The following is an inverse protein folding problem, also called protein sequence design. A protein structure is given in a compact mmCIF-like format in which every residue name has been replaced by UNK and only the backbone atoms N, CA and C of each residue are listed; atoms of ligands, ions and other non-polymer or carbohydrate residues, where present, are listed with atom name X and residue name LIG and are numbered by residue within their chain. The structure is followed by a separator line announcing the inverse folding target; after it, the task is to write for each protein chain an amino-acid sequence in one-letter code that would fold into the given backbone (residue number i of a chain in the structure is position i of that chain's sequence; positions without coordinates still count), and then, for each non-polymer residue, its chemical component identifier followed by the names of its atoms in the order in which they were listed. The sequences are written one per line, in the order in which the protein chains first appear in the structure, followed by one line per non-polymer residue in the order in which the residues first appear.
data_IF_164029766517
#
_entry.id   IF_164029766517
#
_cell.length_a   1.000
_cell.length_b   1.000
_cell.length_c   1.000
_cell.angle_alpha   90.00
_cell.angle_beta   90.00
_cell.angle_gamma   90.00
#
_symmetry.space_group_name_H-M   'P 1'
#
loop_
_entity.id
_entity.type
_entity.pdbx_description
1 polymer ?
#
# COMPACT_ATOMS: atom_id res chain seq x y z
N UNK A 1 -10.93 10.83 -43.73
CA UNK A 1 -11.00 9.53 -43.00
C UNK A 1 -9.52 9.05 -42.95
N UNK A 2 -9.02 9.26 -41.69
CA UNK A 2 -7.23 8.69 -40.86
C UNK A 2 -7.77 9.12 -39.40
N UNK A 3 -9.03 8.72 -38.92
CA UNK A 3 -9.09 8.86 -37.45
C UNK A 3 -9.82 7.86 -36.74
N UNK A 4 -9.25 6.45 -36.67
CA UNK A 4 -10.25 5.64 -36.05
C UNK A 4 -9.42 4.34 -35.84
N UNK A 5 -8.18 4.27 -35.63
CA UNK A 5 -7.09 3.16 -35.85
C UNK A 5 -6.57 2.54 -34.58
N UNK A 6 -6.10 3.34 -33.52
CA UNK A 6 -5.35 3.86 -32.61
C UNK A 6 -6.14 3.94 -31.47
N UNK A 7 -7.03 3.92 -31.37
CA UNK A 7 -8.34 3.98 -29.92
C UNK A 7 -8.32 2.55 -29.27
N UNK A 8 -8.77 1.78 -30.25
CA UNK A 8 -8.95 0.01 -29.89
C UNK A 8 -7.75 -0.60 -29.55
N UNK A 9 -6.21 -0.46 -29.30
CA UNK A 9 -5.55 -0.92 -28.95
C UNK A 9 -5.06 -0.81 -27.03
N UNK A 10 -5.24 0.35 -26.51
CA UNK A 10 -5.69 0.04 -24.95
C UNK A 10 -6.65 0.16 -23.96
N UNK A 11 -7.56 -0.63 -24.82
CA UNK A 11 -8.65 -1.04 -23.96
C UNK A 11 -8.63 -2.51 -24.10
N UNK A 12 -7.94 -3.37 -24.51
CA UNK A 12 -8.12 -4.97 -24.18
C UNK A 12 -7.03 -5.35 -23.25
N UNK A 13 -6.03 -4.48 -22.23
CA UNK A 13 -5.63 -5.53 -21.21
C UNK A 13 -5.94 -5.22 -19.70
N UNK A 14 -7.50 -4.91 -19.33
CA UNK A 14 -8.06 -4.77 -18.09
C UNK A 14 -8.80 -6.15 -17.66
N UNK A 15 -9.18 -6.95 -18.95
CA UNK A 15 -9.48 -7.81 -18.43
C UNK A 15 -9.46 -9.32 -19.17
N UNK A 16 -8.25 -9.42 -18.45
CA UNK A 16 -7.70 -11.14 -18.66
C UNK A 16 -8.50 -11.26 -17.56
N UNK A 17 -9.60 -12.41 -17.17
CA UNK A 17 -10.41 -12.48 -16.17
C UNK A 17 -9.59 -13.73 -15.00
N UNK A 18 -9.14 -13.20 -14.11
CA UNK A 18 -8.74 -14.04 -13.22
C UNK A 18 -10.52 -14.19 -12.00
N UNK A 19 -11.15 -15.35 -12.84
CA UNK A 19 -12.31 -15.63 -12.56
C UNK A 19 -11.94 -16.04 -10.77
N UNK A 20 -12.28 -15.42 -10.15
CA UNK A 20 -12.24 -15.54 -8.73
C UNK A 20 -12.94 -16.49 -8.23
N UNK A 21 -12.62 -17.53 -7.79
CA UNK A 21 -13.36 -18.01 -6.72
C UNK A 21 -12.93 -18.38 -5.28
N UNK A 22 -14.32 -18.49 -4.34
CA UNK A 22 -14.32 -18.59 -3.14
C UNK A 22 -13.18 -19.45 -2.67
N UNK A 23 -11.61 -19.33 -1.88
CA UNK A 23 -10.86 -19.99 -1.31
C UNK A 23 -9.45 -20.29 -1.99
N UNK A 24 -9.44 -19.14 -2.90
CA UNK A 24 -8.25 -18.81 -3.67
C UNK A 24 -7.40 -18.15 -2.32
N UNK A 25 -5.70 -18.47 -2.68
CA UNK A 25 -5.06 -17.83 -1.68
C UNK A 25 -4.84 -16.37 -1.53
N UNK A 26 -5.00 -15.60 -0.72
CA UNK A 26 -4.78 -13.80 -0.80
C UNK A 26 -3.56 -13.32 -1.68
N UNK A 27 -3.70 -12.88 -2.55
CA UNK A 27 -2.27 -12.41 -3.28
C UNK A 27 -1.57 -11.10 -3.15
N UNK A 28 -0.48 -10.95 -3.05
CA UNK A 28 0.36 -9.54 -2.69
C UNK A 28 0.78 -9.19 -4.38
N UNK A 29 0.65 -8.27 -4.39
CA UNK A 29 1.09 -7.68 -5.62
C UNK A 29 2.32 -6.67 -5.54
N UNK A 30 3.72 -6.60 -5.55
CA UNK A 30 4.64 -5.55 -5.09
C UNK A 30 4.90 -4.52 -6.91
N UNK A 31 4.24 -3.52 -6.83
CA UNK A 31 4.65 -3.46 -8.34
C UNK A 31 6.14 -2.36 -8.25
N UNK A 32 6.56 -1.62 -7.10
CA UNK A 32 7.85 -0.62 -6.62
C UNK A 32 8.75 -1.47 -6.75
N UNK A 33 9.57 -1.13 -7.79
CA UNK A 33 11.38 -1.89 -7.82
C UNK A 33 12.15 -1.08 -7.26
N UNK A 34 12.63 -2.16 -6.23
CA UNK A 34 14.36 -1.92 -5.80
C UNK A 34 13.51 -2.01 -3.99
N UNK A 35 12.09 -2.29 -3.82
CA UNK A 35 11.57 -2.14 -2.65
C UNK A 35 11.35 -3.96 -2.08
N UNK A 36 11.87 -4.19 -1.32
CA UNK A 36 11.66 -5.63 -0.70
C UNK A 36 10.59 -5.77 0.24
N UNK A 37 9.15 -4.86 -0.08
CA UNK A 37 8.47 -5.17 0.76
C UNK A 37 7.42 -6.48 0.30
N UNK A 38 6.59 -6.64 0.91
CA UNK A 38 5.36 -7.88 0.39
C UNK A 38 4.65 -8.12 1.83
N UNK A 39 3.29 -8.28 1.16
CA UNK A 39 2.12 -8.48 2.30
C UNK A 39 2.03 -10.31 2.62
N UNK A 40 1.72 -10.94 3.69
CA UNK A 40 1.41 -12.16 3.55
C UNK A 40 0.80 -11.55 5.20
N UNK A 41 -0.32 -13.44 5.17
CA UNK A 41 -1.09 -13.08 6.55
C UNK A 41 0.19 -13.56 7.20
N UNK A 42 -0.32 -13.52 8.82
CA UNK A 42 0.37 -13.52 9.68
C UNK A 42 0.41 -15.09 9.98
N UNK A 43 1.46 -15.29 10.61
CA UNK A 43 1.41 -17.03 11.36
C UNK A 43 0.68 -17.49 11.13
N UNK A 44 -0.08 -18.60 11.20
CA UNK A 44 -0.56 -19.83 11.62
C UNK A 44 -2.57 -18.60 11.79
N UNK A 45 -2.50 -17.78 10.79
CA UNK A 45 -4.13 -17.16 10.26
C UNK A 45 -4.64 -18.03 9.00
N UNK A 46 -3.77 -18.20 8.30
CA UNK A 46 -4.31 -18.50 6.60
C UNK A 46 -2.96 -19.55 6.43
N UNK A 47 -3.05 -20.33 5.65
CA UNK A 47 -1.83 -21.58 5.45
C UNK A 47 -0.43 -20.83 4.70
N UNK A 48 -0.84 -20.09 3.16
CA UNK A 48 -0.24 -19.19 2.83
C UNK A 48 -0.91 -18.16 2.18
N UNK A 49 -0.10 -17.15 1.52
CA UNK A 49 -0.17 -16.05 0.68
C UNK A 49 0.35 -15.92 -0.82
N UNK A 50 -0.24 -15.73 -2.01
CA UNK A 50 0.45 -15.87 -2.79
C UNK A 50 0.98 -14.36 -3.22
N UNK A 51 2.71 -14.02 -3.56
CA UNK A 51 3.37 -13.23 -3.52
C UNK A 51 4.05 -13.11 -5.22
N UNK A 52 3.44 -11.80 -5.53
CA UNK A 52 3.86 -11.20 -7.31
C UNK A 52 4.83 -10.43 -7.26
N UNK A 53 5.90 -10.21 -7.42
CA UNK A 53 7.04 -8.92 -8.11
C UNK A 53 6.51 -8.53 -9.16
N UNK A 54 6.77 -6.95 -9.99
CA UNK A 54 6.88 -6.41 -11.04
C UNK A 54 7.96 -7.32 -11.31
N UNK A 55 9.42 -7.40 -10.70
CA UNK A 55 10.47 -8.41 -11.53
C UNK A 55 10.23 -9.57 -11.26
N UNK A 56 10.86 -10.66 -11.71
CA UNK A 56 11.36 -12.11 -11.43
C UNK A 56 12.46 -12.21 -10.22
N UNK A 57 13.42 -10.82 -10.95
CA UNK A 57 14.68 -11.17 -10.04
C UNK A 57 14.22 -10.61 -8.51
N UNK A 58 13.24 -9.79 -8.29
CA UNK A 58 12.46 -9.56 -6.60
C UNK A 58 11.96 -10.90 -5.91
N UNK A 59 11.51 -11.37 -6.73
CA UNK A 59 10.55 -12.48 -6.45
C UNK A 59 12.48 -13.91 -5.49
N UNK A 60 13.07 -13.80 -7.02
CA UNK A 60 14.33 -14.81 -7.04
C UNK A 60 15.11 -14.41 -5.67
N UNK A 61 15.01 -13.04 -5.27
CA UNK A 61 15.63 -12.76 -4.14
C UNK A 61 15.27 -13.20 -2.96
N UNK A 62 13.58 -12.88 -3.12
CA UNK A 62 13.01 -13.17 -1.73
C UNK A 62 13.20 -14.92 -1.38
N UNK A 63 13.13 -15.87 -2.44
CA UNK A 63 13.03 -16.58 -2.51
C UNK A 63 14.30 -17.16 -1.84
N UNK A 64 15.20 -16.50 -2.92
CA UNK A 64 16.92 -17.06 -1.78
C UNK A 64 16.94 -16.88 -0.73
N UNK A 65 16.43 -15.59 0.07
CA UNK A 65 16.52 -14.74 1.32
C UNK A 65 16.05 -16.00 2.51
N UNK A 66 14.50 -16.79 2.20
CA UNK A 66 13.80 -17.81 2.75
C UNK A 66 14.85 -19.10 2.46
N UNK A 67 15.25 -19.42 2.14
CA UNK A 67 16.20 -20.84 1.63
C UNK A 67 17.33 -20.66 2.53
N UNK A 68 17.98 -18.86 2.33
CA UNK A 68 19.02 -19.23 3.64
C UNK A 68 18.56 -19.15 5.18
N UNK A 69 17.39 -19.01 5.35
CA UNK A 69 16.71 -19.26 6.62
C UNK A 69 16.92 -18.07 7.59
N UNK A 70 17.00 -16.72 6.68
CA UNK A 70 17.05 -15.73 7.41
C UNK A 70 15.81 -14.73 7.09
N UNK A 71 15.80 -13.83 8.40
CA UNK A 71 14.37 -13.30 8.85
C UNK A 71 13.74 -12.91 8.14
N UNK A 72 12.31 -12.28 8.18
CA UNK A 72 11.66 -10.93 7.66
C UNK A 72 11.19 -10.49 8.65
N UNK A 73 10.88 -9.04 8.43
CA UNK A 73 10.42 -7.98 9.48
C UNK A 73 9.18 -8.02 8.94
N UNK A 74 8.45 -8.08 10.13
CA UNK A 74 6.99 -7.40 9.92
C UNK A 74 7.28 -6.10 10.79
N UNK A 75 6.79 -4.96 9.65
CA UNK A 75 6.90 -3.73 9.62
C UNK A 75 5.95 -3.13 10.63
N UNK A 76 4.50 -3.91 10.75
CA UNK A 76 3.57 -3.49 11.47
C UNK A 76 3.05 -3.50 12.80
N UNK A 77 3.93 -5.31 13.35
CA UNK A 77 4.00 -5.37 14.95
C UNK A 77 5.34 -5.06 15.35
N UNK A 78 6.56 -4.86 14.91
CA UNK A 78 7.60 -4.52 14.78
C UNK A 78 8.20 -6.12 15.34
N UNK A 79 7.62 -7.25 14.41
CA UNK A 79 8.34 -8.39 14.89
C UNK A 79 9.13 -9.20 14.12
N UNK A 80 10.15 -9.84 14.14
CA UNK A 80 10.86 -10.96 13.50
C UNK A 80 10.59 -11.98 13.22
N UNK A 81 10.20 -12.96 11.96
CA UNK A 81 9.75 -14.17 11.65
C UNK A 81 10.75 -14.85 10.88
N UNK A 82 10.39 -15.96 10.47
CA UNK A 82 10.95 -16.94 9.77
C UNK A 82 10.03 -16.73 7.99
N UNK A 83 10.27 -17.09 6.69
CA UNK A 83 9.81 -17.49 5.49
C UNK A 83 9.60 -18.93 5.04
N UNK A 84 8.67 -19.55 4.64
CA UNK A 84 9.00 -20.48 3.91
C UNK A 84 8.56 -20.34 2.42
N UNK A 85 8.78 -20.42 1.32
CA UNK A 85 8.26 -19.94 -0.09
C UNK A 85 8.60 -21.22 -0.91
N UNK A 86 7.45 -21.50 -1.73
CA UNK A 86 7.76 -22.31 -3.12
C UNK A 86 7.37 -21.92 -4.10
N UNK A 87 8.24 -22.37 -4.86
CA UNK A 87 8.08 -21.96 -6.58
C UNK A 87 7.41 -22.92 -7.52
N UNK A 88 6.38 -22.52 -8.16
CA UNK A 88 5.52 -23.32 -8.98
C UNK A 88 6.48 -23.67 -9.82
N UNK A 89 6.30 -24.77 -10.34
CA UNK A 89 6.58 -25.39 -11.79
C UNK A 89 5.91 -25.38 -12.96
N UNK A 90 6.50 -24.88 -14.31
CA UNK A 90 5.62 -24.96 -15.41
C UNK A 90 5.49 -26.29 -15.82
N UNK A 91 4.44 -26.52 -16.83
CA UNK A 91 4.17 -27.50 -17.85
C UNK A 91 5.61 -28.50 -17.91
N UNK A 92 6.37 -28.12 -18.25
CA UNK A 92 8.09 -28.27 -18.27
C UNK A 92 8.76 -29.04 -17.47
N UNK A 93 8.78 -28.40 -16.21
CA UNK A 93 8.83 -29.21 -14.85
C UNK A 93 9.81 -27.80 -14.51
N UNK A 94 10.19 -26.47 -15.14
CA UNK A 94 10.69 -25.58 -14.97
C UNK A 94 10.44 -24.14 -14.28
N UNK A 95 11.26 -23.93 -13.01
CA UNK A 95 10.53 -22.98 -12.35
C UNK A 95 9.62 -21.90 -13.02
N UNK A 96 9.00 -21.29 -11.97
CA UNK A 96 7.70 -20.13 -12.45
C UNK A 96 8.12 -19.49 -11.84
N UNK A 97 8.76 -17.87 -11.77
CA UNK A 97 9.10 -17.11 -11.57
C UNK A 97 8.02 -15.66 -11.80
N UNK A 98 6.90 -16.02 -11.51
CA UNK A 98 6.05 -15.05 -12.14
C UNK A 98 4.99 -15.02 -10.59
N UNK A 99 5.26 -15.95 -10.16
CA UNK A 99 4.75 -16.09 -8.38
C UNK A 99 5.45 -16.92 -7.68
N UNK A 100 5.33 -16.77 -6.18
CA UNK A 100 5.25 -17.77 -5.26
C UNK A 100 4.43 -18.03 -4.23
N UNK A 101 4.24 -19.39 -3.55
CA UNK A 101 3.40 -19.57 -2.23
C UNK A 101 3.94 -19.44 -1.10
N UNK A 102 4.03 -18.10 -0.47
CA UNK A 102 4.85 -17.85 1.05
C UNK A 102 3.91 -18.18 2.39
N UNK A 103 4.75 -18.72 2.92
CA UNK A 103 4.16 -19.05 4.47
C UNK A 103 5.18 -18.03 5.88
N UNK A 104 4.27 -17.49 6.37
CA UNK A 104 5.54 -16.72 7.94
C UNK A 104 4.93 -17.35 8.41
N UNK A 105 6.11 -18.12 9.23
CA UNK A 105 6.19 -19.19 10.25
C UNK A 105 6.57 -17.89 11.44
N UNK A 106 5.91 -18.28 12.31
CA UNK A 106 6.53 -17.96 13.79
C UNK A 106 5.14 -18.16 14.90
N UNK A 107 5.30 -17.69 16.07
CA UNK A 107 4.00 -17.77 16.88
C UNK A 107 3.21 -16.04 16.81
N UNK A 108 1.86 -16.50 16.92
CA UNK A 108 1.34 -15.39 16.56
C UNK A 108 1.68 -14.54 17.93
N UNK A 109 1.46 -12.94 17.80
CA UNK A 109 1.08 -12.46 19.14
C UNK A 109 -0.01 -11.68 18.92
N UNK A 110 -1.10 -12.11 18.26
CA UNK A 110 -2.17 -11.49 17.75
C UNK A 110 -2.91 -11.87 19.51
N UNK A 111 -3.31 -10.62 19.99
CA UNK A 111 -4.50 -10.91 20.92
C UNK A 111 -5.02 -9.54 20.69
N UNK A 112 -6.21 -10.25 19.78
CA UNK A 112 -7.86 -9.61 19.71
C UNK A 112 -7.84 -8.29 18.77
N UNK A 113 -8.13 -8.33 17.39
CA UNK A 113 -8.86 -6.90 16.71
C UNK A 113 -7.94 -5.75 16.20
N UNK A 114 -6.56 -6.49 15.44
CA UNK A 114 -6.31 -5.99 14.31
C UNK A 114 -5.73 -6.68 13.18
N UNK A 115 -4.98 -6.36 12.01
CA UNK A 115 -5.79 -7.10 11.16
C UNK A 115 -5.07 -8.63 10.89
N UNK A 116 -5.28 -9.54 10.48
CA UNK A 116 -4.82 -10.70 10.04
C UNK A 116 -3.46 -10.67 9.18
N UNK A 117 -3.13 -9.75 8.64
CA UNK A 117 -1.52 -9.60 7.67
C UNK A 117 -1.05 -9.06 8.26
N UNK A 118 0.35 -9.52 7.68
CA UNK A 118 1.63 -8.08 7.76
C UNK A 118 2.26 -7.91 6.54
N UNK A 119 3.05 -6.68 6.97
CA UNK A 119 3.67 -5.86 5.62
C UNK A 119 5.21 -6.56 6.46
N UNK A 120 5.75 -7.18 5.50
CA UNK A 120 6.86 -8.11 5.69
C UNK A 120 7.74 -6.88 4.88
N UNK A 121 9.10 -7.34 5.39
CA UNK A 121 10.57 -6.80 4.68
C UNK A 121 11.79 -7.59 4.86
N UNK A 122 12.59 -8.01 3.74
CA UNK A 122 14.04 -8.87 3.80
C UNK A 122 14.42 -7.79 4.52
N UNK A 123 14.94 -6.62 4.69
CA UNK A 123 15.25 -5.85 5.45
C UNK A 123 14.50 -5.63 7.12
N UNK A 124 16.09 -4.64 7.93
CA UNK A 124 15.44 -4.36 9.28
C UNK A 124 15.20 -3.16 8.80
N UNK A 125 13.97 -2.38 8.94
CA UNK A 125 13.97 -1.39 8.84
C UNK A 125 13.62 -1.09 10.78
N UNK A 126 14.29 0.00 11.29
CA UNK A 126 13.96 1.19 12.21
C UNK A 126 12.60 0.83 12.54
N UNK A 127 11.98 0.76 13.51
CA UNK A 127 10.78 1.07 14.31
C UNK A 127 10.30 2.59 14.12
N UNK A 128 9.59 3.28 12.93
CA UNK A 128 9.14 4.39 12.87
C UNK A 128 8.08 4.98 13.69
N UNK A 129 9.04 5.68 14.73
CA UNK A 129 8.30 6.42 15.42
C UNK A 129 7.49 7.82 14.99
N UNK A 130 6.10 7.38 13.81
CA UNK A 130 5.73 8.61 13.77
C UNK A 130 4.95 9.11 14.56
N UNK A 131 4.61 10.07 13.95
CA UNK A 131 3.80 11.11 15.67
C UNK A 131 2.61 11.65 14.19
N UNK A 132 1.42 11.32 15.06
CA UNK A 132 -0.05 11.79 14.57
C UNK A 132 -0.45 13.17 15.49
N UNK A 133 -1.02 14.05 14.93
CA UNK A 133 -1.86 15.20 15.44
C UNK A 133 -2.68 15.71 14.52
N UNK A 134 -4.02 16.26 15.06
CA UNK A 134 -4.79 17.05 13.91
C UNK A 134 -3.70 18.09 13.34
N UNK A 135 -4.05 18.44 12.51
CA UNK A 135 -3.55 19.99 11.66
C UNK A 135 -3.63 21.10 12.26
N UNK A 136 -3.22 22.10 12.63
CA UNK A 136 -3.46 23.48 13.11
C UNK A 136 -3.54 24.25 12.35
N UNK A 137 -4.20 25.14 13.34
CA UNK A 137 -5.11 26.40 12.31
C UNK A 137 -4.31 27.08 11.23
N UNK A 138 -2.82 27.59 11.48
CA UNK A 138 -2.26 27.70 10.07
C UNK A 138 -1.80 26.72 9.23
N UNK A 139 -2.01 25.64 9.60
CA UNK A 139 -1.46 24.46 8.58
C UNK A 139 -2.94 24.49 8.07
N UNK A 140 -3.97 24.36 8.62
CA UNK A 140 -4.81 24.27 7.72
C UNK A 140 -5.44 25.35 6.70
N UNK A 141 -5.19 26.80 7.16
CA UNK A 141 -4.73 27.87 6.15
C UNK A 141 -4.09 27.94 4.99
N UNK A 142 -3.22 27.65 5.54
CA UNK A 142 -1.90 27.29 4.16
C UNK A 142 -2.66 26.30 3.14
N UNK A 143 -3.21 25.22 3.69
CA UNK A 143 -3.67 23.83 2.66
C UNK A 143 -4.34 24.76 1.67
N UNK A 144 -5.74 25.80 2.37
CA UNK A 144 -6.88 26.09 1.63
C UNK A 144 -6.34 26.95 0.95
N UNK A 145 -5.36 28.28 0.95
CA UNK A 145 -4.83 29.28 0.42
C UNK A 145 -4.19 28.45 -0.57
N UNK A 146 -3.02 27.34 -0.24
CA UNK A 146 -2.62 26.43 -1.65
C UNK A 146 -3.64 26.28 -2.69
N UNK A 147 -4.76 25.84 -2.50
CA UNK A 147 -5.77 25.11 -3.61
C UNK A 147 -6.35 26.21 -4.16
N UNK A 148 -6.80 27.24 -3.54
CA UNK A 148 -7.38 28.88 -4.15
C UNK A 148 -6.46 29.11 -4.85
N UNK A 149 -5.26 29.20 -4.40
CA UNK A 149 -4.09 29.97 -5.27
C UNK A 149 -4.06 29.23 -6.36
N UNK A 150 -3.68 28.37 -6.84
CA UNK A 150 -2.78 27.05 -7.62
C UNK A 150 -3.65 27.45 -9.11
N UNK A 151 -5.20 27.83 -9.31
CA UNK A 151 -5.91 27.75 -10.32
C UNK A 151 -5.79 26.64 -11.14
N UNK A 152 -5.45 25.05 -10.65
CA UNK A 152 -4.91 23.62 -11.20
C UNK A 152 -6.16 22.77 -11.37
N UNK A 153 -6.86 22.84 -12.72
CA UNK A 153 -7.58 21.47 -12.98
C UNK A 153 -7.36 20.46 -12.26
N UNK A 154 -6.02 19.83 -12.08
CA UNK A 154 -5.91 18.61 -11.58
C UNK A 154 -5.94 18.69 -9.78
N UNK A 155 -6.50 19.37 -9.21
CA UNK A 155 -6.00 19.69 -8.02
C UNK A 155 -7.85 19.60 -7.30
N UNK A 156 -8.18 19.24 -6.35
CA UNK A 156 -9.61 18.71 -5.70
C UNK A 156 -9.92 20.55 -5.22
N UNK A 157 -11.22 20.48 -5.16
CA UNK A 157 -11.99 21.88 -4.94
C UNK A 157 -11.90 22.06 -3.71
N UNK A 158 -11.41 23.05 -2.95
CA UNK A 158 -11.11 22.92 -1.48
C UNK A 158 -12.68 22.87 -0.90
N UNK A 159 -14.24 23.06 -1.62
CA UNK A 159 -15.09 23.04 -0.79
C UNK A 159 -15.67 21.23 -0.62
N UNK A 160 -14.75 20.52 -1.65
CA UNK A 160 -15.02 18.69 -1.32
C UNK A 160 -14.14 18.40 -0.33
N UNK A 161 -13.24 19.45 0.34
CA UNK A 161 -12.52 18.80 0.92
C UNK A 161 -13.11 19.09 2.52
N UNK A 162 -12.44 18.00 3.67
CA UNK A 162 -12.67 18.47 4.89
C UNK A 162 -11.61 19.22 5.46
N UNK A 163 -11.25 20.01 4.86
CA UNK A 163 -9.81 20.49 5.63
C UNK A 163 -9.91 20.65 7.03
N UNK A 164 -10.95 21.11 8.13
CA UNK A 164 -10.98 21.04 9.45
C UNK A 164 -10.43 19.59 10.28
N UNK A 165 -10.77 18.68 9.23
CA UNK A 165 -10.47 17.55 9.70
C UNK A 165 -9.09 16.68 9.11
N UNK A 166 -8.30 17.24 8.69
CA UNK A 166 -6.80 17.09 8.29
C UNK A 166 -5.96 17.04 9.64
N UNK A 167 -5.16 16.24 9.50
CA UNK A 167 -4.30 15.79 10.36
C UNK A 167 -2.91 15.51 10.09
N UNK A 168 -1.81 15.67 10.62
CA UNK A 168 -0.11 15.84 10.17
C UNK A 168 0.50 14.31 11.00
N UNK A 169 1.31 14.29 9.85
CA UNK A 169 2.18 12.67 10.30
C UNK A 169 3.57 13.30 9.58
N UNK A 170 4.59 13.00 10.77
CA UNK A 170 5.81 13.54 10.60
C UNK A 170 6.86 12.75 11.85
N UNK A 171 8.04 12.50 11.63
CA UNK A 171 9.30 12.00 12.48
C UNK A 171 9.54 13.81 12.84
N UNK A 172 9.74 13.51 14.63
CA UNK A 172 10.16 15.09 15.55
C UNK A 172 10.98 15.69 15.02
N UNK A 173 11.72 14.83 14.09
CA UNK A 173 13.51 15.76 13.61
C UNK A 173 12.87 16.25 12.29
N UNK A 174 12.38 15.25 11.72
CA UNK A 174 12.31 14.96 10.37
C UNK A 174 11.99 16.68 9.87
N UNK A 175 12.45 16.96 8.00
CA UNK A 175 11.99 18.21 7.86
C UNK A 175 11.11 18.43 7.11
N UNK A 176 10.76 17.13 6.35
CA UNK A 176 8.82 16.78 5.61
C UNK A 176 8.28 16.45 6.53
N UNK A 177 6.80 17.33 6.28
CA UNK A 177 5.54 17.08 7.37
C UNK A 177 4.45 16.59 6.18
N UNK A 178 3.88 15.52 6.35
CA UNK A 178 2.91 14.39 5.32
C UNK A 178 1.56 15.20 6.60
N UNK A 179 0.56 16.11 5.14
CA UNK A 179 -0.88 15.78 5.74
C UNK A 179 -2.07 15.30 4.86
N UNK A 180 -3.02 14.42 6.08
CA UNK A 180 -4.33 14.12 5.12
C UNK A 180 -5.02 15.08 5.44
N UNK A 181 -6.23 15.20 4.20
CA UNK A 181 -7.02 15.93 4.27
C UNK A 181 -8.33 14.86 3.59
N UNK A 182 -9.39 14.30 4.78
CA UNK A 182 -10.40 13.48 3.97
C UNK A 182 -11.20 14.43 2.68
N UNK A 183 -11.12 13.90 1.87
CA UNK A 183 -12.15 14.40 0.77
C UNK A 183 -13.56 13.71 1.00
N UNK A 184 -13.54 13.30 -0.36
CA UNK A 184 -15.51 12.67 -0.69
C UNK A 184 -15.39 11.25 -0.63
N UNK A 185 -16.26 10.48 0.19
CA UNK A 185 -16.56 9.70 0.48
C UNK A 185 -17.00 8.95 -1.08
N UNK A 186 -16.75 7.76 -1.55
CA UNK A 186 -17.13 6.75 -2.76
C UNK A 186 -18.05 5.99 -2.11
N UNK A 187 -18.96 5.95 -2.73
CA UNK A 187 -20.26 4.79 -2.52
C UNK A 187 -20.31 4.28 -3.67
N UNK A 188 -19.88 3.07 -4.56
CA UNK A 188 -20.58 2.46 -5.27
C UNK A 188 -20.68 0.64 -5.14
N UNK A 189 -21.62 0.14 -5.72
CA UNK A 189 -22.72 -1.01 -5.14
C UNK A 189 -21.95 -2.13 -4.62
N UNK A 190 -20.34 -2.32 -4.27
CA UNK A 190 -19.69 -3.36 -3.58
C UNK A 190 -18.24 -2.30 -3.35
N UNK A 191 -18.41 -1.37 -3.29
CA UNK A 191 -16.93 -0.50 -2.81
C UNK A 191 -17.16 1.24 -2.16
N UNK A 192 -16.73 1.00 -0.60
CA UNK A 192 -16.48 2.43 -0.30
C UNK A 192 -15.62 2.32 0.59
N UNK A 193 -15.41 3.55 0.27
CA UNK A 193 -13.44 4.37 0.50
C UNK A 193 -13.98 5.69 0.83
N UNK A 194 -12.64 6.23 1.56
CA UNK A 194 -12.99 8.04 1.85
C UNK A 194 -11.72 8.14 1.13
N UNK A 195 -11.60 8.89 -0.02
CA UNK A 195 -10.50 9.57 -1.07
C UNK A 195 -9.79 10.76 0.41
N UNK A 196 -8.50 10.35 0.79
CA UNK A 196 -8.21 11.53 1.21
C UNK A 196 -6.41 11.99 0.49
N UNK A 197 -6.60 13.30 0.32
CA UNK A 197 -5.84 14.25 -0.57
C UNK A 197 -4.54 14.48 0.08
N UNK A 198 -3.36 14.19 -0.14
CA UNK A 198 -2.39 13.97 0.84
C UNK A 198 -1.80 15.56 0.38
N UNK A 199 -0.68 16.03 1.62
CA UNK A 199 -0.16 17.38 1.32
C UNK A 199 1.27 17.33 1.68
N UNK A 200 2.30 17.68 1.57
CA UNK A 200 3.56 17.77 2.34
C UNK A 200 4.03 19.45 2.37
N UNK A 201 4.53 19.82 3.27
CA UNK A 201 5.29 21.15 3.96
C UNK A 201 6.82 20.84 4.29
N UNK A 202 8.07 21.78 3.71
CA UNK A 202 8.96 21.58 4.36
C UNK A 202 9.46 23.05 4.06
N UNK A 203 9.58 23.74 5.20
CA UNK A 203 10.15 24.89 5.63
C UNK A 203 8.91 25.23 5.63
N UNK A 204 7.73 24.86 5.84
CA UNK A 204 6.40 25.76 5.65
C UNK A 204 5.84 25.92 4.63
N UNK A 205 6.57 25.47 3.63
CA UNK A 205 6.22 25.39 2.10
C UNK A 205 5.42 24.13 1.70
N UNK A 206 4.29 24.62 1.17
CA UNK A 206 3.26 23.36 0.82
C UNK A 206 2.94 22.86 -0.10
N UNK A 207 2.74 21.77 -0.31
CA UNK A 207 2.78 21.01 -1.92
C UNK A 207 1.83 20.20 -1.84
N UNK A 208 0.70 19.86 -2.65
CA UNK A 208 -0.26 18.61 -3.44
C UNK A 208 0.62 17.60 -3.90
N UNK A 209 0.11 16.96 -3.10
CA UNK A 209 0.81 15.21 -4.06
C UNK A 209 -0.05 14.25 -4.30
N UNK A 210 -1.43 14.56 -4.60
CA UNK A 210 -2.54 13.89 -5.22
C UNK A 210 -2.98 13.30 -3.68
N UNK A 211 -3.94 11.78 -4.23
CA UNK A 211 -4.87 11.22 -3.62
C UNK A 211 -4.59 10.11 -3.56
N UNK A 212 -4.86 9.20 -2.07
CA UNK A 212 -4.45 8.10 -1.77
C UNK A 212 -6.11 7.71 -1.86
N UNK A 213 -6.32 6.19 -1.68
CA UNK A 213 -7.61 5.53 -1.86
C UNK A 213 -8.27 5.21 -0.82
N UNK A 214 -7.78 5.12 0.51
CA UNK A 214 -8.86 5.35 1.89
C UNK A 214 -7.95 5.83 2.87
N UNK A 215 -8.45 6.07 4.06
CA UNK A 215 -8.00 6.30 5.58
C UNK A 215 -6.84 5.70 5.53
N UNK A 216 -5.69 5.95 5.90
CA UNK A 216 -4.38 6.06 6.50
C UNK A 216 -4.53 4.95 7.56
N UNK A 217 -3.96 3.38 7.99
CA UNK A 217 -4.65 3.03 8.92
C UNK A 217 -3.21 2.15 9.91
N UNK A 218 -1.88 2.41 9.16
CA UNK A 218 -0.53 2.80 9.30
C UNK A 218 0.69 3.77 8.64
N UNK A 219 1.30 3.58 9.13
CA UNK A 219 2.81 4.53 8.68
C UNK A 219 3.58 3.52 8.85
N UNK A 220 4.98 3.71 7.92
CA UNK A 220 6.00 2.61 7.87
C UNK A 220 7.22 3.23 7.51
N UNK A 221 8.45 3.16 8.20
CA UNK A 221 9.50 3.77 7.40
C UNK A 221 9.46 3.29 6.57
N UNK A 222 10.06 3.81 5.22
CA UNK A 222 10.66 3.75 3.74
C UNK A 222 11.93 3.39 3.60
N UNK A 223 12.46 3.53 4.95
CA UNK A 223 14.18 4.04 4.74
C UNK A 223 14.71 4.64 3.88
N UNK A 224 14.27 5.39 3.70
CA UNK A 224 14.80 6.02 2.05
C UNK A 224 14.81 7.76 2.30
N UNK A 225 13.13 7.90 2.39
CA UNK A 225 13.20 9.25 2.69
C UNK A 225 12.16 9.69 4.28
N UNK A 226 11.95 10.89 4.20
CA UNK A 226 11.15 11.45 5.20
C UNK A 226 9.56 11.74 5.78
N UNK A 227 9.67 10.90 4.80
CA UNK A 227 7.90 10.49 4.37
C UNK A 227 7.29 9.20 4.62
N UNK A 228 6.34 9.09 5.11
CA UNK A 228 5.73 7.61 5.24
C UNK A 228 5.22 6.81 4.32
N UNK A 229 5.75 5.76 4.02
CA UNK A 229 4.77 4.50 3.47
C UNK A 229 3.46 4.54 3.99
N UNK A 230 2.49 4.58 3.77
CA UNK A 230 0.89 4.80 3.88
C UNK A 230 0.03 2.85 3.74
N UNK A 231 -0.07 2.53 4.77
CA UNK A 231 -1.31 1.35 4.67
C UNK A 231 -2.24 2.09 4.81
N UNK A 232 -3.28 1.90 3.68
CA UNK A 232 -4.45 1.93 4.17
C UNK A 232 -5.60 0.75 3.61
N UNK A 233 -6.44 0.43 3.46
CA UNK A 233 -7.27 -0.49 3.80
C UNK A 233 -8.74 0.16 3.15
N UNK A 234 -9.08 -0.85 2.34
CA UNK A 234 -10.59 -0.48 1.09
C UNK A 234 -11.42 -1.38 1.78
N UNK A 235 -12.67 -1.28 2.46
CA UNK A 235 -13.74 -2.20 2.25
C UNK A 235 -14.27 -2.33 0.85
N UNK A 236 -14.61 -3.68 1.06
CA UNK A 236 -15.18 -4.28 -0.15
C UNK A 236 -16.36 -5.44 0.30
N UNK A 237 -17.32 -5.97 -0.35
CA UNK A 237 -18.58 -5.47 0.01
C UNK A 237 -18.78 -7.28 0.36
N UNK A 238 -17.72 -8.29 0.46
CA UNK A 238 -17.65 -9.69 0.42
C UNK A 238 -17.21 -10.76 -0.50
N UNK A 239 -17.52 -10.15 -1.80
CA UNK A 239 -16.98 -11.09 -3.16
C UNK A 239 -15.58 -10.75 -2.44
N UNK A 240 -14.13 -9.71 -2.51
CA UNK A 240 -13.37 -9.64 -1.91
C UNK A 240 -13.02 -9.19 -1.02
N UNK A 241 -11.76 -10.30 -0.37
CA UNK A 241 -11.08 -9.70 1.06
C UNK A 241 -11.06 -7.98 0.99
N UNK A 242 -10.76 -7.31 2.16
CA UNK A 242 -10.47 -6.40 2.26
C UNK A 242 -9.48 -5.89 1.42
N UNK A 243 -8.81 -4.93 1.09
CA UNK A 243 -8.25 -4.13 0.00
C UNK A 243 -6.87 -3.82 1.00
N UNK A 244 -6.03 -4.22 1.47
CA UNK A 244 -4.70 -3.54 1.32
C UNK A 244 -4.00 -2.86 0.64
N UNK A 245 -3.63 -1.61 1.01
CA UNK A 245 -2.30 -1.13 -0.12
C UNK A 245 -1.13 -0.41 0.83
N UNK A 246 -0.50 -0.58 0.26
CA UNK A 246 1.14 -0.11 0.47
C UNK A 246 1.31 1.52 -0.53
N UNK A 247 1.11 2.46 0.33
CA UNK A 247 1.73 3.74 -1.18
C UNK A 247 2.75 4.70 -0.57
N UNK A 248 3.71 4.96 -1.01
CA UNK A 248 4.79 5.53 -1.34
C UNK A 248 4.19 7.29 -1.77
N UNK A 249 3.97 7.87 -0.88
CA UNK A 249 3.23 9.29 -1.13
C UNK A 249 2.08 9.02 -1.50
N UNK A 250 1.85 9.49 -2.99
CA UNK A 250 0.05 9.20 -3.68
C UNK A 250 0.66 7.95 -4.64
N UNK A 251 1.73 7.21 -5.37
CA UNK A 251 1.76 5.96 -5.58
C UNK A 251 1.44 4.85 -4.53
N UNK A 252 1.02 3.99 -5.20
CA UNK A 252 0.21 2.63 -4.57
C UNK A 252 1.73 2.05 -5.45
N UNK A 253 2.12 0.92 -4.48
CA UNK A 253 3.51 0.34 -4.56
C UNK A 253 3.32 -0.95 -4.13
N UNK A 254 2.57 -0.93 -3.17
CA UNK A 254 2.28 -2.53 -3.23
C UNK A 254 0.48 -2.77 -2.69
N UNK A 255 0.05 -3.87 -2.92
CA UNK A 255 -1.43 -4.30 -2.96
C UNK A 255 -1.53 -5.69 -2.50
N UNK A 256 -2.65 -6.33 -1.42
CA UNK A 256 -2.40 -7.18 -0.53
C UNK A 256 -4.04 -7.62 -0.73
N UNK A 257 -4.81 -8.59 -1.05
CA UNK A 257 -6.08 -9.14 -1.10
C UNK A 257 -7.03 -10.54 -1.60
N UNK A 258 -7.63 -10.57 -1.42
CA UNK A 258 -7.83 -12.28 -2.17
C UNK A 258 -10.07 -11.95 -2.28
N UNK A 259 -10.53 -13.68 -2.80
CA UNK A 259 -11.41 -13.89 -2.59
C UNK A 259 -11.98 -15.12 -1.81
#
# INVERSE_FOLDING_TARGET
MKQALNALLFAMLTCIGNVAFAGMPAVSYTYALGFDFFFSWHPNQFNRSEVVFESPEELQKLYAHCQMGKPVFDLLAGSKNKCSIDISKTEKGDANWDSAMIEILGTPKYTGGSPAFGLFSTTELPAAKWQQRPADERERSAIQQLLSAAKNPNWPDPHSLNINSAWVVFLPDAAVRTYFVPGSQINESFYDATRHHVFTSTGGVFRYQGEISDKPIHYVNSGRDDSPLVVTNEDCDGLCVELWSLSSGTKTIATFGGH
#
